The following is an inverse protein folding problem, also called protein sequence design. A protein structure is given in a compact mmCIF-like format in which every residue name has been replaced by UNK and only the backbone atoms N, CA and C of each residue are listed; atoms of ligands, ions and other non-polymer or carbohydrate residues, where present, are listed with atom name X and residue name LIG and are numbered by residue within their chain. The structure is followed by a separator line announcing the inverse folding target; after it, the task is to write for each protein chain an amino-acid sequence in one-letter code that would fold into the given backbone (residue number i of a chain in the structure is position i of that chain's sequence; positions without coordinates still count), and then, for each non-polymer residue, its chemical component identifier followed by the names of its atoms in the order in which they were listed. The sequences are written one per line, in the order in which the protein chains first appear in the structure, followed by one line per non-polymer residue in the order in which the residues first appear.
data_IF_201493796854
#
_entry.id   IF_201493796854
#
_cell.length_a   1.000
_cell.length_b   1.000
_cell.length_c   1.000
_cell.angle_alpha   90.00
_cell.angle_beta   90.00
_cell.angle_gamma   90.00
#
_symmetry.space_group_name_H-M   'P 1'
#
loop_
_entity.id
_entity.type
_entity.pdbx_description
1 polymer ?
#
# COMPACT_ATOMS: atom_id res chain seq x y z
N UNK A 1 23.10 1.39 -16.15
CA UNK A 1 22.37 2.26 -14.71
C UNK A 1 20.84 1.99 -14.47
N UNK A 2 20.10 1.24 -14.79
CA UNK A 2 18.94 1.65 -14.15
C UNK A 2 18.73 2.02 -13.31
N UNK A 3 18.18 3.14 -13.34
CA UNK A 3 17.32 4.34 -12.43
C UNK A 3 16.41 3.39 -11.83
N UNK A 4 16.58 2.74 -10.84
CA UNK A 4 14.96 2.06 -10.59
C UNK A 4 14.57 3.35 -9.28
N UNK A 5 13.68 3.68 -9.62
CA UNK A 5 13.02 4.71 -8.36
C UNK A 5 13.09 3.59 -7.05
N UNK A 6 13.52 4.25 -6.04
CA UNK A 6 13.44 3.65 -4.44
C UNK A 6 11.75 3.49 -4.30
N UNK A 7 11.33 2.02 -3.92
CA UNK A 7 9.71 1.80 -3.46
C UNK A 7 9.74 2.66 -2.63
N UNK A 8 8.41 3.19 -3.05
CA UNK A 8 7.66 4.42 -2.49
C UNK A 8 6.89 3.79 -0.94
N UNK A 9 7.46 4.32 -0.07
CA UNK A 9 7.12 4.61 1.50
C UNK A 9 5.42 4.75 1.35
N UNK A 10 4.48 4.31 1.75
CA UNK A 10 3.19 4.88 2.17
C UNK A 10 2.89 4.80 3.60
N UNK A 11 3.78 4.54 4.58
CA UNK A 11 3.30 3.94 5.87
C UNK A 11 2.70 3.93 6.55
N UNK A 12 2.23 2.79 5.74
CA UNK A 12 1.17 1.37 6.31
C UNK A 12 2.22 0.59 5.69
N UNK A 13 2.34 -0.73 7.02
CA UNK A 13 3.12 -2.08 6.45
C UNK A 13 2.80 -2.80 5.92
N UNK A 14 1.55 -3.22 5.52
CA UNK A 14 0.92 -4.07 4.75
C UNK A 14 1.03 -3.56 3.04
N UNK A 15 1.18 -2.30 2.72
CA UNK A 15 1.08 -1.77 1.80
C UNK A 15 2.54 -2.14 1.25
N UNK A 16 3.65 -1.27 1.99
CA UNK A 16 4.68 -1.19 1.93
C UNK A 16 5.54 -2.50 1.52
N UNK A 17 4.75 -4.03 2.39
CA UNK A 17 5.18 -4.91 2.15
C UNK A 17 4.79 -5.79 0.82
N UNK A 18 3.89 -5.53 0.15
CA UNK A 18 3.23 -5.76 -0.87
C UNK A 18 4.01 -5.44 -1.83
N UNK A 19 4.76 -3.91 -1.83
CA UNK A 19 5.36 -3.04 -2.59
C UNK A 19 6.51 -3.36 -3.52
N UNK A 20 7.42 -3.92 -2.13
CA UNK A 20 8.45 -4.78 -1.80
C UNK A 20 8.10 -6.04 -2.62
N UNK A 21 7.02 -7.13 -2.69
CA UNK A 21 6.69 -7.98 -3.28
C UNK A 21 7.40 -7.73 -5.05
N UNK A 22 6.98 -6.72 -5.51
CA UNK A 22 7.07 -6.68 -6.80
C UNK A 22 8.64 -5.70 -7.06
N UNK A 23 9.00 -5.37 -5.75
CA UNK A 23 10.59 -4.66 -6.02
C UNK A 23 11.67 -5.72 -6.83
N UNK A 24 12.03 -5.24 -7.95
CA UNK A 24 13.11 -6.10 -8.27
C UNK A 24 12.65 -7.35 -9.25
N UNK A 25 11.29 -7.12 -9.56
CA UNK A 25 10.66 -7.93 -10.89
C UNK A 25 11.23 -7.95 -12.27
N UNK A 26 12.02 -7.02 -12.73
CA UNK A 26 13.09 -7.21 -13.80
C UNK A 26 14.24 -8.00 -13.41
N UNK A 27 14.44 -8.51 -12.50
CA UNK A 27 15.17 -9.44 -12.38
C UNK A 27 15.17 -10.73 -12.27
N UNK A 28 14.00 -11.34 -12.61
CA UNK A 28 13.54 -12.22 -12.37
C UNK A 28 12.45 -12.79 -13.79
N UNK A 29 12.68 -13.74 -13.64
CA UNK A 29 12.27 -14.89 -15.12
C UNK A 29 10.37 -14.01 -15.33
N UNK A 30 10.30 -13.82 -17.08
CA UNK A 30 8.88 -13.51 -17.01
C UNK A 30 7.42 -14.60 -16.33
N UNK A 31 8.24 -15.63 -16.57
CA UNK A 31 6.93 -17.07 -15.92
C UNK A 31 6.54 -16.58 -14.46
N UNK A 32 7.05 -15.83 -13.58
CA UNK A 32 7.78 -15.53 -12.13
C UNK A 32 6.57 -14.11 -11.90
N UNK A 33 6.69 -13.64 -12.96
CA UNK A 33 6.05 -11.81 -12.81
C UNK A 33 4.79 -12.10 -12.38
N UNK A 34 3.88 -12.95 -13.63
CA UNK A 34 2.54 -13.41 -12.95
C UNK A 34 1.99 -13.39 -11.44
N UNK A 35 2.95 -14.32 -10.63
CA UNK A 35 2.71 -14.74 -9.29
C UNK A 35 2.91 -13.84 -8.67
N UNK A 36 4.24 -13.30 -8.73
CA UNK A 36 4.61 -11.58 -8.00
C UNK A 36 3.47 -10.67 -7.97
N UNK A 37 2.93 -10.86 -9.31
CA UNK A 37 2.08 -9.47 -9.31
C UNK A 37 0.48 -9.74 -8.72
N UNK A 38 0.26 -10.91 -8.88
CA UNK A 38 -1.22 -11.18 -8.67
C UNK A 38 -0.84 -11.50 -6.92
N UNK A 39 0.06 -11.83 -6.02
CA UNK A 39 0.08 -11.58 -4.93
C UNK A 39 0.07 -10.12 -4.00
N UNK A 40 1.18 -9.48 -5.23
CA UNK A 40 0.58 -8.12 -4.65
C UNK A 40 -0.61 -7.44 -4.86
N UNK A 41 -0.95 -7.50 -5.79
CA UNK A 41 -2.57 -7.46 -6.02
C UNK A 41 -3.50 -7.92 -4.91
N UNK A 42 -3.11 -9.44 -4.76
CA UNK A 42 -4.44 -10.10 -3.86
C UNK A 42 -3.89 -9.42 -2.07
N UNK A 43 -2.74 -8.82 -2.39
CA UNK A 43 -1.99 -7.98 -0.51
C UNK A 43 -3.08 -6.93 -0.90
N UNK A 44 -3.22 -5.72 -1.66
CA UNK A 44 -3.58 -4.91 -1.61
C UNK A 44 -5.03 -4.41 -1.49
N UNK A 45 -5.87 -5.83 -2.41
CA UNK A 45 -7.47 -5.76 -2.18
C UNK A 45 -7.77 -6.27 -0.79
N UNK A 46 -6.95 -6.66 0.01
CA UNK A 46 -7.32 -6.93 1.65
C UNK A 46 -6.66 -5.89 2.28
N UNK A 47 -6.28 -5.08 1.93
CA UNK A 47 -5.86 -3.59 2.38
C UNK A 47 -7.02 -2.83 2.59
N UNK A 48 -7.24 -2.77 0.90
CA UNK A 48 -8.82 -2.21 0.69
C UNK A 48 -9.94 -2.41 1.02
N UNK A 49 -10.00 -3.30 1.24
CA UNK A 49 -11.44 -4.48 1.34
C UNK A 49 -11.50 -4.06 3.17
N UNK A 50 -10.79 -3.61 3.96
CA UNK A 50 -10.58 -3.57 5.48
C UNK A 50 -10.88 -2.61 5.24
N UNK A 51 -12.19 -1.95 6.22
CA UNK A 51 -12.48 -0.27 6.44
C UNK A 51 -11.36 0.33 7.66
N UNK A 52 -10.48 0.96 6.56
CA UNK A 52 -9.56 1.33 7.91
C UNK A 52 -10.76 2.31 8.50
N UNK A 53 -10.72 2.20 10.39
CA UNK A 53 -11.20 3.42 10.87
C UNK A 53 -10.71 4.77 10.86
N UNK A 54 -10.99 5.40 9.54
CA UNK A 54 -10.52 7.11 9.69
C UNK A 54 -11.25 7.21 10.51
N UNK A 55 -10.96 7.86 12.10
CA UNK A 55 -11.58 7.87 13.12
C UNK A 55 -11.70 9.12 12.87
N UNK A 56 -12.58 9.74 13.11
CA UNK A 56 -12.75 11.58 11.81
C UNK A 56 -12.14 12.48 13.28
N UNK A 57 -11.08 13.03 12.19
CA UNK A 57 -9.84 13.88 12.77
C UNK A 57 -11.33 14.93 13.38
N UNK A 58 -11.19 14.60 14.89
CA UNK A 58 -12.58 15.32 15.90
C UNK A 58 -13.01 16.85 15.62
N UNK A 59 -14.00 16.90 14.96
CA UNK A 59 -14.23 18.65 14.50
C UNK A 59 -14.59 19.08 16.18
N UNK A 60 -13.66 20.26 16.38
CA UNK A 60 -13.95 20.35 17.49
C UNK A 60 -15.45 21.17 18.26
N UNK A 61 -15.43 20.55 19.20
CA UNK A 61 -17.22 20.77 19.40
C UNK A 61 -17.50 22.31 19.20
N UNK A 62 -18.62 22.62 18.52
CA UNK A 62 -18.76 24.07 18.54
C UNK A 62 -19.36 24.43 20.02
N UNK A 63 -18.62 25.73 21.03
CA UNK A 63 -18.86 25.93 22.03
C UNK A 63 -20.16 26.63 22.06
N UNK A 64 -21.03 26.67 23.17
CA UNK A 64 -22.24 27.59 23.95
C UNK A 64 -22.36 28.83 23.25
N UNK A 65 -22.81 29.29 22.04
CA UNK A 65 -22.92 30.65 21.69
C UNK A 65 -23.82 31.60 23.03
N UNK A 66 -23.10 32.83 23.34
CA UNK A 66 -24.32 33.70 24.09
C UNK A 66 -24.89 34.12 23.37
#
# INVERSE_FOLDING_TARGET
MSDVAPVPQTGDRRVDEALRGVDGLDDVPVDEHAERLSTAHSALQEVLRTPVDHAPAGRPSPGPRP
#
